data_IF_726302398463
#
_entry.id   IF_726302398463
#
_cell.length_a   1.000
_cell.length_b   1.000
_cell.length_c   1.000
_cell.angle_alpha   90.00
_cell.angle_beta   90.00
_cell.angle_gamma   90.00
#
_symmetry.space_group_name_H-M   'P 1'
#
loop_
_entity.id
_entity.type
_entity.pdbx_description
1 polymer ?
#
# COMPACT_ATOMS: atom_id res chain seq x y z
N UNK A 1 44.65 -22.13 -48.50
CA UNK A 1 44.22 -22.30 -47.09
C UNK A 1 44.02 -21.25 -46.46
N UNK A 2 42.70 -20.77 -46.44
CA UNK A 2 42.08 -19.91 -45.58
C UNK A 2 42.06 -20.00 -44.13
N UNK A 3 42.79 -19.71 -43.18
CA UNK A 3 42.22 -19.52 -41.86
C UNK A 3 42.41 -17.90 -41.53
N UNK A 4 41.47 -17.08 -41.54
CA UNK A 4 41.11 -16.06 -41.00
C UNK A 4 40.01 -16.37 -39.84
N UNK A 5 39.83 -15.79 -38.72
CA UNK A 5 38.95 -15.60 -37.15
C UNK A 5 39.15 -14.30 -36.85
N UNK A 6 38.98 -13.29 -36.84
CA UNK A 6 37.50 -12.42 -36.82
C UNK A 6 37.30 -12.32 -35.28
N UNK A 7 37.20 -10.92 -34.75
CA UNK A 7 37.16 -10.37 -33.86
C UNK A 7 35.48 -10.34 -33.63
N UNK A 8 34.72 -10.45 -33.17
CA UNK A 8 33.39 -10.16 -33.04
C UNK A 8 33.33 -8.73 -31.69
N UNK A 9 32.94 -7.29 -32.35
CA UNK A 9 32.47 -5.99 -31.41
C UNK A 9 31.73 -6.64 -30.93
N UNK A 10 31.36 -5.81 -29.67
CA UNK A 10 29.67 -4.67 -29.49
C UNK A 10 28.86 -5.60 -29.16
N UNK A 11 28.56 -6.46 -27.23
CA UNK A 11 27.39 -6.49 -27.09
C UNK A 11 26.72 -5.37 -26.28
N UNK A 12 25.70 -5.33 -26.75
CA UNK A 12 24.79 -3.65 -25.95
C UNK A 12 24.24 -3.78 -24.98
N UNK A 13 24.17 -3.47 -23.86
CA UNK A 13 24.07 -3.21 -22.51
C UNK A 13 22.61 -2.91 -22.50
N UNK A 14 21.23 -3.59 -22.95
CA UNK A 14 19.82 -2.87 -23.08
C UNK A 14 19.15 -4.26 -22.17
N UNK A 15 19.15 -5.14 -22.03
CA UNK A 15 18.61 -6.34 -21.26
C UNK A 15 18.26 -6.65 -19.91
N UNK A 16 18.60 -5.86 -19.15
CA UNK A 16 18.32 -6.05 -17.30
C UNK A 16 17.80 -5.21 -16.74
N UNK A 17 16.51 -5.11 -16.98
CA UNK A 17 15.87 -3.89 -16.76
C UNK A 17 14.18 -3.91 -15.89
N UNK A 18 13.50 -5.23 -16.58
CA UNK A 18 12.02 -5.57 -15.85
C UNK A 18 12.47 -6.82 -15.60
N UNK A 19 12.31 -7.06 -14.18
CA UNK A 19 12.13 -8.09 -13.22
C UNK A 19 12.26 -8.39 -12.54
N UNK A 20 11.33 -7.11 -11.50
CA UNK A 20 11.62 -7.17 -9.91
C UNK A 20 10.75 -6.18 -9.57
N UNK A 21 9.62 -6.15 -10.35
CA UNK A 21 8.55 -4.74 -9.27
C UNK A 21 6.93 -5.28 -8.59
N UNK A 22 6.81 -6.22 -8.40
CA UNK A 22 5.73 -6.98 -7.38
C UNK A 22 5.78 -8.07 -6.42
N UNK A 23 7.53 -8.08 -6.06
CA UNK A 23 7.34 -9.08 -4.65
C UNK A 23 8.81 -8.36 -3.67
N UNK A 24 9.82 -7.77 -3.94
CA UNK A 24 10.35 -6.98 -3.40
C UNK A 24 11.10 -6.33 -4.43
N UNK A 25 10.79 -4.84 -3.62
CA UNK A 25 12.07 -3.97 -4.50
C UNK A 25 13.21 -3.73 -3.57
N UNK A 26 14.33 -4.51 -3.88
CA UNK A 26 15.45 -3.74 -3.33
C UNK A 26 16.06 -2.83 -5.00
N UNK A 27 16.99 -1.93 -4.46
CA UNK A 27 17.89 -1.53 -5.30
C UNK A 27 17.60 0.45 -5.20
N UNK A 28 18.72 0.95 -4.37
CA UNK A 28 19.49 1.73 -4.36
C UNK A 28 19.35 3.73 -3.72
N UNK A 29 20.08 3.85 -3.20
CA UNK A 29 20.56 4.77 -2.19
C UNK A 29 19.70 6.37 -2.02
N UNK A 30 18.87 6.72 -1.02
CA UNK A 30 18.82 8.31 -0.42
C UNK A 30 19.77 8.56 -0.09
N UNK A 31 20.76 9.87 -0.35
CA UNK A 31 21.99 10.23 0.10
C UNK A 31 21.37 11.09 1.97
N UNK A 32 22.10 10.37 2.75
CA UNK A 32 21.96 11.22 3.80
C UNK A 32 22.43 12.72 3.83
N UNK A 33 20.97 13.55 3.92
CA UNK A 33 21.62 15.13 4.66
C UNK A 33 21.99 15.08 5.78
N UNK A 34 23.28 15.28 6.12
CA UNK A 34 23.81 15.40 7.84
C UNK A 34 23.34 16.57 7.91
N UNK A 35 22.45 16.81 9.19
CA UNK A 35 22.49 18.43 9.74
C UNK A 35 23.97 19.05 10.06
N UNK A 36 24.34 19.35 9.30
CA UNK A 36 25.37 21.08 9.76
C UNK A 36 25.30 21.54 11.12
N UNK A 37 25.53 21.03 12.00
CA UNK A 37 26.24 22.14 13.37
C UNK A 37 26.42 23.71 12.91
N UNK A 38 25.71 24.50 13.74
CA UNK A 38 25.49 25.78 13.63
C UNK A 38 24.72 26.65 14.60
N UNK A 39 26.11 26.95 15.56
CA UNK A 39 25.48 26.94 16.86
C UNK A 39 25.36 28.96 16.61
N UNK A 40 24.01 29.53 17.27
CA UNK A 40 23.94 30.74 17.67
C UNK A 40 22.88 30.97 18.46
N UNK A 41 23.51 31.32 19.94
CA UNK A 41 22.53 31.59 21.50
C UNK A 41 21.83 32.90 21.17
N UNK A 42 20.51 32.96 21.15
CA UNK A 42 19.91 34.77 21.92
C UNK A 42 18.60 33.91 22.82
N UNK A 43 18.99 34.14 23.78
CA UNK A 43 18.83 34.94 25.13
C UNK A 43 16.79 35.45 25.28
N UNK A 44 16.38 34.94 26.16
CA UNK A 44 15.44 35.42 26.35
C UNK A 44 15.53 36.20 27.39
N UNK A 45 14.27 37.47 27.85
CA UNK A 45 13.74 38.00 28.81
C UNK A 45 12.58 37.54 29.05
N UNK A 46 12.74 37.30 30.94
CA UNK A 46 11.90 37.00 31.60
C UNK A 46 11.08 38.35 31.94
N UNK A 47 9.71 38.17 31.97
CA UNK A 47 9.00 39.43 33.22
C UNK A 47 8.12 38.63 33.96
N UNK A 48 8.44 39.14 35.42
CA UNK A 48 7.85 38.98 36.71
C UNK A 48 6.59 39.03 36.84
N UNK A 49 5.63 38.85 37.46
CA UNK A 49 3.80 38.67 37.85
C UNK A 49 4.19 39.41 39.51
N UNK A 50 3.26 40.47 39.18
CA UNK A 50 2.17 40.88 40.23
C UNK A 50 0.76 42.29 39.62
N UNK A 51 0.51 42.14 40.20
CA UNK A 51 -0.69 42.45 41.17
C UNK A 51 -2.19 42.52 41.51
N UNK A 52 -3.13 41.42 42.13
CA UNK A 52 -3.89 42.27 43.03
C UNK A 52 -4.94 42.69 42.75
N UNK A 53 -6.58 41.77 42.51
CA UNK A 53 -7.47 41.71 43.52
C UNK A 53 -8.26 43.42 43.18
N UNK A 54 -9.64 43.44 42.47
CA UNK A 54 -10.68 44.03 44.00
C UNK A 54 -11.97 43.74 43.45
N UNK A 55 -12.53 43.28 44.60
CA UNK A 55 -13.96 43.22 44.62
C UNK A 55 -15.51 43.92 44.34
N UNK A 56 -16.03 44.20 43.57
CA UNK A 56 -17.45 45.11 44.49
C UNK A 56 -18.59 43.83 43.82
N UNK A 57 -19.78 44.21 44.64
CA UNK A 57 -21.14 43.38 44.40
C UNK A 57 -21.95 44.81 44.58
N UNK A 58 -22.80 44.70 43.59
CA UNK A 58 -24.10 44.75 43.74
C UNK A 58 -24.88 45.34 42.91
N UNK A 59 -26.06 44.67 42.45
CA UNK A 59 -27.86 45.66 42.51
C UNK A 59 -28.01 44.97 40.53
N UNK A 60 -29.21 44.02 40.83
CA UNK A 60 -30.32 43.70 40.01
C UNK A 60 -30.51 44.99 39.38
N UNK A 61 -31.44 45.35 37.83
CA UNK A 61 -32.58 45.69 37.43
C UNK A 61 -33.30 44.67 36.33
N UNK A 62 -34.51 44.72 36.51
CA UNK A 62 -35.09 43.57 34.94
C UNK A 62 -35.30 44.52 33.44
N UNK A 63 -35.14 43.31 32.65
CA UNK A 63 -35.28 43.94 31.21
C UNK A 63 -35.01 42.90 30.34
N UNK A 64 -36.29 42.34 29.83
CA UNK A 64 -36.42 41.76 28.72
C UNK A 64 -35.54 40.91 27.68
N UNK A 65 -36.16 39.66 26.98
CA UNK A 65 -35.85 38.47 26.93
C UNK A 65 -35.33 39.01 25.15
N UNK A 66 -34.46 38.82 24.40
CA UNK A 66 -34.41 38.17 22.76
C UNK A 66 -34.21 37.23 22.79
N UNK A 67 -35.15 36.66 22.11
CA UNK A 67 -34.94 35.27 21.79
C UNK A 67 -33.90 34.90 21.04
N UNK A 68 -33.08 33.87 21.38
CA UNK A 68 -31.55 33.43 20.49
C UNK A 68 -32.61 32.31 19.26
N UNK A 69 -31.43 33.17 18.42
CA UNK A 69 -31.36 32.33 17.00
C UNK A 69 -30.68 31.32 17.35
N UNK A 70 -31.56 30.25 17.67
CA UNK A 70 -31.40 28.57 17.51
C UNK A 70 -31.22 28.43 15.80
N UNK A 71 -29.96 28.21 15.57
CA UNK A 71 -28.85 28.08 14.50
C UNK A 71 -29.52 27.01 13.83
N UNK A 72 -29.74 26.53 13.52
CA UNK A 72 -30.75 24.71 12.98
C UNK A 72 -29.54 24.19 12.07
N UNK A 73 -28.25 23.94 12.68
CA UNK A 73 -26.97 23.34 12.12
C UNK A 73 -27.33 21.86 12.30
N UNK A 74 -27.80 21.46 13.32
CA UNK A 74 -27.68 20.01 13.60
C UNK A 74 -28.74 18.75 13.23
N UNK A 75 -29.29 18.86 11.97
CA UNK A 75 -30.47 18.45 11.39
C UNK A 75 -29.62 17.76 9.80
N UNK A 76 -29.23 18.79 9.09
CA UNK A 76 -28.89 18.51 7.78
C UNK A 76 -27.17 18.44 7.81
N UNK A 77 -26.46 18.52 8.47
CA UNK A 77 -24.94 18.01 8.91
C UNK A 77 -25.30 16.05 9.69
N UNK A 78 -25.95 15.61 10.31
CA UNK A 78 -26.47 14.04 10.69
C UNK A 78 -26.93 13.33 9.44
N UNK A 79 -27.71 14.32 9.04
CA UNK A 79 -28.71 13.55 7.68
C UNK A 79 -27.58 12.98 6.34
N UNK A 80 -26.55 14.30 6.20
CA UNK A 80 -25.61 14.14 4.98
C UNK A 80 -24.62 13.81 5.52
N UNK A 81 -23.79 13.63 6.64
CA UNK A 81 -23.04 12.16 7.35
C UNK A 81 -23.54 10.57 7.28
N UNK A 82 -25.21 10.77 7.43
CA UNK A 82 -25.56 9.30 7.29
C UNK A 82 -25.73 8.98 5.91
N UNK A 83 -26.05 10.12 5.18
CA UNK A 83 -26.24 9.47 3.61
C UNK A 83 -24.47 8.99 2.71
N UNK A 84 -23.59 10.18 3.44
CA UNK A 84 -21.63 9.76 2.85
C UNK A 84 -21.32 8.52 3.40
N UNK A 85 -21.77 8.33 4.65
CA UNK A 85 -21.83 6.76 5.36
C UNK A 85 -22.48 5.50 3.96
N UNK A 86 -23.21 6.07 4.34
CA UNK A 86 -23.87 4.77 3.36
C UNK A 86 -23.62 4.87 1.75
N UNK A 87 -23.11 5.69 1.15
CA UNK A 87 -22.33 5.71 -0.33
C UNK A 87 -21.22 4.83 0.16
N UNK A 88 -20.14 5.50 1.55
CA UNK A 88 -19.16 4.17 1.44
C UNK A 88 -19.61 2.53 1.48
N UNK A 89 -20.12 2.55 2.08
CA UNK A 89 -20.64 1.39 2.50
C UNK A 89 -20.87 0.22 1.18
N UNK A 90 -21.81 1.36 0.56
CA UNK A 90 -21.97 0.92 -1.07
C UNK A 90 -21.24 0.48 -1.90
N UNK A 91 -20.14 1.48 -2.04
CA UNK A 91 -18.82 1.62 -2.42
C UNK A 91 -18.16 0.29 -2.54
N UNK A 92 -17.71 0.40 -0.83
CA UNK A 92 -16.93 -1.24 -0.64
C UNK A 92 -17.46 -2.63 -0.92
N UNK A 93 -18.96 -2.43 -1.09
CA UNK A 93 -19.97 -3.79 -1.26
C UNK A 93 -19.64 -3.78 -2.69
N UNK A 94 -19.60 -2.81 -3.38
CA UNK A 94 -19.58 -3.11 -5.07
C UNK A 94 -18.06 -3.75 -5.35
N UNK A 95 -17.19 -3.08 -4.72
CA UNK A 95 -16.02 -3.47 -4.66
C UNK A 95 -15.60 -4.98 -4.60
N UNK A 96 -15.86 -5.07 -3.39
CA UNK A 96 -15.80 -6.64 -2.53
C UNK A 96 -17.12 -7.58 -3.11
N UNK A 97 -17.32 -7.40 -3.75
CA UNK A 97 -18.61 -8.12 -4.31
C UNK A 97 -17.74 -8.58 -5.59
N UNK A 98 -17.41 -7.81 -6.38
CA UNK A 98 -16.51 -8.27 -7.89
C UNK A 98 -14.89 -9.14 -7.43
N UNK A 99 -14.13 -8.54 -6.55
CA UNK A 99 -13.33 -8.65 -6.05
C UNK A 99 -12.73 -9.94 -5.24
N UNK A 100 -13.44 -10.17 -3.97
CA UNK A 100 -13.38 -10.92 -3.46
C UNK A 100 -13.72 -12.56 -3.97
N UNK A 101 -14.70 -12.67 -4.68
CA UNK A 101 -14.96 -14.01 -5.25
C UNK A 101 -13.42 -14.33 -5.99
N UNK A 102 -12.90 -12.83 -6.38
CA UNK A 102 -11.56 -13.32 -7.50
C UNK A 102 -10.13 -13.22 -6.56
N UNK A 103 -10.64 -13.54 -4.80
CA UNK A 103 -8.95 -13.90 -4.07
C UNK A 103 -8.65 -12.35 -4.22
N UNK A 104 -9.17 -11.37 -4.35
CA UNK A 104 -8.48 -10.28 -3.58
C UNK A 104 -9.24 -9.86 -2.62
N UNK A 105 -8.43 -8.56 -1.46
CA UNK A 105 -9.13 -8.39 -0.43
C UNK A 105 -8.68 -6.50 -0.52
N UNK A 106 -9.67 -5.84 -0.05
CA UNK A 106 -9.58 -4.41 0.29
C UNK A 106 -10.11 -4.13 1.79
N UNK A 107 -8.98 -2.80 1.85
CA UNK A 107 -9.31 -2.10 2.82
C UNK A 107 -9.80 -1.19 3.56
N UNK A 108 -10.38 0.57 3.55
CA UNK A 108 -10.54 1.10 3.87
C UNK A 108 -9.58 2.15 4.37
N UNK A 109 -9.54 3.38 4.07
CA UNK A 109 -8.15 3.84 4.89
C UNK A 109 -8.59 5.52 4.50
N UNK A 110 -7.93 6.12 5.34
CA UNK A 110 -8.06 7.96 4.73
C UNK A 110 -6.68 8.26 4.32
N UNK A 111 -6.68 9.19 3.31
CA UNK A 111 -5.04 9.62 2.75
C UNK A 111 -4.29 10.42 3.75
N UNK A 112 -5.06 10.98 4.94
CA UNK A 112 -4.32 11.86 5.77
C UNK A 112 -3.50 10.66 6.60
N UNK A 113 -4.09 9.62 7.04
CA UNK A 113 -3.48 8.47 7.88
C UNK A 113 -2.31 8.12 6.90
N UNK A 114 -1.96 7.45 5.64
CA UNK A 114 -0.66 7.41 5.04
C UNK A 114 0.19 8.14 5.02
N UNK A 115 -0.28 9.69 5.19
CA UNK A 115 0.40 10.87 4.67
C UNK A 115 1.32 10.91 6.27
N UNK A 116 0.46 11.36 7.01
CA UNK A 116 1.22 10.96 8.67
C UNK A 116 2.52 9.53 8.64
N UNK A 117 1.99 8.86 8.29
CA UNK A 117 2.96 7.71 8.53
C UNK A 117 4.30 7.50 7.61
N UNK A 118 4.19 8.42 6.57
CA UNK A 118 5.25 8.42 5.71
C UNK A 118 6.03 9.81 5.58
N UNK A 119 7.21 10.15 4.94
CA UNK A 119 7.95 11.29 4.87
C UNK A 119 7.11 12.22 3.86
N UNK A 120 7.30 13.32 3.42
CA UNK A 120 6.88 14.11 2.75
C UNK A 120 6.41 13.87 1.21
N UNK A 121 7.97 13.85 0.75
CA UNK A 121 8.17 13.13 -0.37
C UNK A 121 7.57 12.41 -0.84
N UNK A 122 6.75 11.73 -0.11
CA UNK A 122 5.75 10.32 -0.82
C UNK A 122 4.53 10.89 0.04
N UNK A 123 4.02 11.88 0.00
CA UNK A 123 2.79 12.71 0.07
C UNK A 123 1.87 12.21 -0.29
N UNK A 124 0.70 12.00 -0.36
CA UNK A 124 -0.53 11.70 -1.94
C UNK A 124 -0.80 13.03 -1.55
N UNK A 125 -1.68 13.99 -2.74
CA UNK A 125 -1.73 14.99 -3.12
C UNK A 125 -3.39 15.17 -2.84
N UNK A 126 -3.81 14.76 -2.15
CA UNK A 126 -5.38 14.86 -1.60
C UNK A 126 -5.50 15.08 -0.29
N UNK A 127 -6.85 15.48 0.00
CA UNK A 127 -7.49 16.10 1.42
C UNK A 127 -7.05 15.02 1.87
N UNK A 128 -6.93 15.09 3.93
CA UNK A 128 -6.79 14.27 4.56
C UNK A 128 -7.74 12.87 4.91
N UNK A 129 -9.54 13.52 4.49
CA UNK A 129 -10.37 12.44 4.87
C UNK A 129 -10.41 12.04 3.40
N UNK A 130 -9.99 12.11 1.92
CA UNK A 130 -10.12 11.30 0.98
C UNK A 130 -10.06 10.00 1.04
N UNK A 131 -10.90 9.09 0.67
CA UNK A 131 -10.81 8.27 1.14
C UNK A 131 -10.42 6.94 -0.16
N UNK A 132 -9.97 5.94 0.35
CA UNK A 132 -8.67 5.40 -0.37
C UNK A 132 -8.72 3.94 -0.25
N UNK A 133 -8.95 2.80 -0.81
CA UNK A 133 -8.81 1.43 -0.47
C UNK A 133 -7.58 0.42 -1.00
N UNK A 134 -6.72 0.03 0.07
CA UNK A 134 -5.90 -1.05 -0.68
C UNK A 134 -6.33 -2.21 -0.78
N UNK A 135 -5.91 -2.55 -1.98
CA UNK A 135 -5.97 -3.83 -2.76
C UNK A 135 -5.08 -4.70 -2.20
N UNK A 136 -5.28 -5.95 -1.75
CA UNK A 136 -4.54 -7.24 -1.94
C UNK A 136 -4.72 -8.36 -2.52
N UNK A 137 -3.59 -9.22 -3.19
CA UNK A 137 -4.59 -10.77 -3.15
C UNK A 137 -3.50 -11.27 -2.64
N UNK A 138 -4.79 -12.41 -2.49
CA UNK A 138 -4.30 -13.67 -1.62
C UNK A 138 -4.40 -15.15 -2.27
N UNK A 139 -3.35 -16.31 -1.66
CA UNK A 139 -3.40 -17.00 -2.61
C UNK A 139 -4.45 -17.75 -3.71
N UNK A 140 -5.34 -17.38 -3.22
CA UNK A 140 -6.42 -17.87 -4.02
C UNK A 140 -6.50 -17.26 -5.37
N UNK A 141 -6.26 -16.03 -5.54
CA UNK A 141 -6.37 -15.45 -6.77
C UNK A 141 -5.69 -15.56 -7.66
N UNK A 142 -4.51 -16.47 -7.76
CA UNK A 142 -3.62 -17.20 -8.71
C UNK A 142 -4.66 -18.16 -9.61
N UNK A 143 -5.45 -18.91 -8.65
CA UNK A 143 -6.58 -20.25 -9.04
C UNK A 143 -7.99 -19.23 -10.06
N UNK A 144 -8.17 -18.62 -9.20
CA UNK A 144 -9.44 -17.93 -9.19
C UNK A 144 -9.63 -16.79 -10.38
N UNK A 145 -8.50 -15.37 -10.29
CA UNK A 145 -8.17 -14.41 -11.16
C UNK A 145 -7.47 -15.10 -12.61
N UNK A 146 -6.20 -14.95 -11.99
CA UNK A 146 -5.00 -15.28 -13.38
C UNK A 146 -5.26 -16.23 -14.04
N UNK A 147 -4.90 -17.44 -13.76
CA UNK A 147 -5.37 -18.77 -14.33
C UNK A 147 -6.51 -18.54 -15.44
N UNK A 148 -8.28 -18.28 -14.59
CA UNK A 148 -8.93 -17.54 -15.89
C UNK A 148 -8.37 -16.20 -16.58
N UNK A 149 -7.89 -15.76 -16.42
CA UNK A 149 -7.47 -14.04 -17.32
C UNK A 149 -6.44 -15.12 -18.31
N UNK A 150 -5.20 -15.96 -18.16
CA UNK A 150 -4.54 -16.56 -18.94
C UNK A 150 -5.28 -16.93 -19.84
N UNK A 151 -6.46 -18.01 -19.46
CA UNK A 151 -7.31 -18.53 -20.84
C UNK A 151 -8.45 -17.67 -21.59
N UNK A 152 -8.46 -16.41 -21.02
CA UNK A 152 -9.84 -15.78 -21.94
C UNK A 152 -8.67 -14.52 -22.12
N UNK A 153 -7.08 -13.87 -22.02
CA UNK A 153 -7.31 -12.75 -22.30
C UNK A 153 -5.66 -12.87 -23.27
N UNK A 154 -5.60 -12.06 -24.71
CA UNK A 154 -4.47 -11.92 -25.08
C UNK A 154 -3.57 -11.01 -23.90
N UNK A 155 -2.26 -11.44 -24.14
CA UNK A 155 -1.07 -11.16 -22.97
C UNK A 155 -0.71 -10.12 -23.79
N UNK A 156 0.10 -9.35 -23.15
CA UNK A 156 0.62 -8.10 -24.25
C UNK A 156 2.44 -8.55 -24.08
N UNK A 157 3.03 -8.70 -24.32
CA UNK A 157 4.46 -9.21 -24.76
C UNK A 157 5.31 -8.28 -23.45
N UNK A 158 4.82 -7.36 -23.07
CA UNK A 158 6.05 -6.49 -22.48
C UNK A 158 5.73 -6.29 -21.40
N UNK A 159 4.55 -6.87 -20.90
CA UNK A 159 4.28 -6.46 -19.22
C UNK A 159 3.97 -7.77 -18.62
N UNK A 160 4.46 -7.92 -16.93
CA UNK A 160 4.34 -9.25 -16.31
C UNK A 160 2.77 -9.82 -16.45
N UNK A 161 2.47 -10.70 -16.63
CA UNK A 161 1.18 -11.49 -16.51
C UNK A 161 0.32 -11.39 -15.71
N UNK A 162 1.03 -10.86 -14.53
CA UNK A 162 0.05 -10.57 -13.32
C UNK A 162 -0.22 -9.35 -13.28
N UNK A 163 0.35 -8.73 -13.04
CA UNK A 163 0.20 -6.82 -13.50
C UNK A 163 -0.58 -6.72 -14.43
N UNK A 164 -0.82 -7.76 -16.00
CA UNK A 164 -1.87 -7.62 -16.58
C UNK A 164 -3.42 -8.28 -16.18
N UNK A 165 -3.29 -8.68 -15.48
CA UNK A 165 -4.31 -9.61 -14.60
C UNK A 165 -4.84 -8.35 -13.50
N UNK A 166 -3.93 -8.14 -12.69
CA UNK A 166 -4.87 -7.65 -11.81
C UNK A 166 -5.00 -6.13 -12.48
N UNK A 167 -4.53 -5.40 -13.33
CA UNK A 167 -5.16 -3.96 -14.43
C UNK A 167 -6.04 -4.28 -14.96
N UNK A 168 -6.43 -5.42 -15.39
CA UNK A 168 -7.92 -6.53 -16.12
C UNK A 168 -8.73 -5.84 -14.90
N UNK A 169 -8.60 -7.11 -13.69
CA UNK A 169 -9.91 -7.13 -12.72
C UNK A 169 -10.07 -5.58 -11.96
N UNK A 170 -9.37 -4.62 -12.04
CA UNK A 170 -9.22 -3.60 -11.40
C UNK A 170 -10.02 -2.30 -12.43
N UNK A 171 -9.56 -2.79 -14.07
CA UNK A 171 -10.62 -1.77 -15.21
C UNK A 171 -11.89 -1.94 -14.88
N UNK A 172 -12.20 -3.58 -14.66
CA UNK A 172 -13.90 -3.70 -14.69
C UNK A 172 -14.55 -3.18 -13.30
N UNK A 173 -13.57 -2.95 -12.33
CA UNK A 173 -13.24 -2.23 -11.11
C UNK A 173 -13.98 -0.87 -11.26
N UNK A 174 -13.39 -0.12 -11.99
CA UNK A 174 -13.34 1.04 -12.32
C UNK A 174 -14.88 0.99 -13.30
N UNK A 175 -15.31 -0.15 -14.40
CA UNK A 175 -16.05 0.12 -15.60
C UNK A 175 -17.42 0.26 -14.18
N UNK A 176 -17.17 -0.92 -13.53
CA UNK A 176 -18.85 -0.73 -12.45
C UNK A 176 -19.29 0.66 -11.56
N UNK A 177 -18.11 1.35 -11.57
CA UNK A 177 -18.13 2.49 -10.86
C UNK A 177 -18.07 3.64 -11.35
N UNK A 178 -18.19 3.50 -13.47
CA UNK A 178 -18.03 4.63 -13.50
C UNK A 178 -18.53 6.08 -13.53
N UNK A 179 -19.47 6.08 -12.37
CA UNK A 179 -20.73 7.20 -11.56
C UNK A 179 -19.39 7.79 -10.68
N UNK A 180 -17.89 7.18 -10.71
CA UNK A 180 -17.20 7.47 -9.37
C UNK A 180 -15.99 8.11 -10.12
N UNK A 181 -15.24 9.64 -9.31
CA UNK A 181 -14.22 9.42 -9.81
C UNK A 181 -13.13 8.44 -9.33
N UNK A 182 -12.77 7.30 -9.80
CA UNK A 182 -11.58 6.65 -9.54
C UNK A 182 -10.56 6.65 -9.91
N UNK A 183 -9.27 6.80 -9.32
CA UNK A 183 -8.16 7.02 -9.45
C UNK A 183 -7.60 5.29 -9.05
N UNK A 184 -6.69 4.91 -9.90
CA UNK A 184 -5.23 3.95 -9.62
C UNK A 184 -4.02 3.60 -9.81
N UNK A 185 -3.58 3.30 -8.47
CA UNK A 185 -2.21 3.54 -8.48
C UNK A 185 -1.27 2.41 -7.83
N UNK A 186 -0.52 1.20 -9.24
CA UNK A 186 -0.76 -0.18 -8.86
C UNK A 186 0.82 0.01 -8.15
N UNK A 187 1.05 -1.21 -7.32
CA UNK A 187 2.46 -1.04 -6.26
C UNK A 187 3.88 -1.22 -7.23
N UNK A 188 3.86 -1.63 -8.32
CA UNK A 188 4.52 -1.87 -9.55
C UNK A 188 5.03 -0.28 -9.87
N UNK A 189 4.09 0.55 -9.78
CA UNK A 189 4.27 1.87 -10.56
C UNK A 189 5.50 2.88 -9.91
N UNK A 190 6.44 3.23 -10.80
CA UNK A 190 7.50 4.09 -10.01
C UNK A 190 7.28 5.95 -11.18
N UNK A 191 7.37 6.57 -10.03
CA UNK A 191 7.69 8.12 -10.96
C UNK A 191 8.74 7.97 -11.73
N UNK A 192 9.23 8.88 -12.83
CA UNK A 192 10.45 9.05 -12.97
C UNK A 192 11.99 9.29 -12.71
N UNK A 193 11.77 9.72 -11.74
CA UNK A 193 12.74 9.25 -10.38
C UNK A 193 13.41 7.97 -9.94
N UNK A 194 12.26 7.36 -10.52
CA UNK A 194 12.62 5.73 -10.01
C UNK A 194 12.06 5.46 -8.58
N UNK A 195 11.06 6.58 -7.58
CA UNK A 195 10.90 6.61 -6.28
C UNK A 195 9.45 5.87 -6.66
N UNK A 196 8.49 5.01 -5.60
CA UNK A 196 7.39 4.58 -6.61
C UNK A 196 6.39 5.54 -6.10
N UNK A 197 5.41 5.43 -6.85
CA UNK A 197 3.94 6.25 -6.74
C UNK A 197 3.67 6.23 -4.90
N UNK A 198 3.58 5.15 -4.49
CA UNK A 198 3.53 4.81 -2.70
C UNK A 198 4.11 4.09 -2.18
N UNK A 199 4.15 4.07 -0.91
CA UNK A 199 4.71 2.91 -0.27
C UNK A 199 3.73 2.01 0.35
N UNK A 200 3.08 1.01 -0.43
CA UNK A 200 2.71 -0.24 -0.65
C UNK A 200 2.17 -0.91 0.65
N UNK A 201 3.55 -0.92 1.59
CA UNK A 201 3.45 -1.91 2.92
C UNK A 201 3.04 -0.77 3.60
N UNK A 202 2.96 0.62 4.20
CA UNK A 202 2.37 1.83 4.81
C UNK A 202 0.89 1.44 4.62
N UNK A 203 0.74 1.78 3.33
CA UNK A 203 -0.81 1.82 2.85
C UNK A 203 -1.53 0.48 3.85
N UNK A 204 -0.79 -0.65 3.85
CA UNK A 204 -1.69 -2.14 3.99
C UNK A 204 -1.37 -1.83 5.98
N UNK A 205 -0.89 -0.69 6.19
CA UNK A 205 -0.56 -1.04 7.72
C UNK A 205 -1.72 0.22 8.03
N UNK A 206 -1.40 1.19 7.47
CA UNK A 206 -2.28 2.65 8.20
C UNK A 206 -3.81 1.96 7.81
N UNK A 207 -4.35 1.11 6.80
CA UNK A 207 -5.60 0.36 6.44
C UNK A 207 -6.11 -0.34 7.86
N UNK A 208 -5.10 -0.93 8.13
CA UNK A 208 -5.36 -2.19 9.06
C UNK A 208 -5.05 -3.82 7.98
N UNK A 209 -4.62 -3.66 7.15
CA UNK A 209 -4.91 -4.81 6.49
C UNK A 209 -3.53 -5.93 6.98
N UNK A 210 -2.52 -5.17 7.01
CA UNK A 210 -1.35 -6.15 7.53
C UNK A 210 -0.08 -5.48 8.50
N UNK A 211 0.16 -5.90 9.51
CA UNK A 211 1.19 -5.20 10.69
C UNK A 211 2.52 -5.32 9.83
N UNK A 212 3.28 -4.04 9.83
CA UNK A 212 4.27 -3.70 8.77
C UNK A 212 5.55 -3.52 9.69
N UNK A 213 5.89 -4.97 10.16
CA UNK A 213 7.20 -4.98 10.67
C UNK A 213 8.40 -4.37 10.14
N UNK A 214 9.41 -3.91 10.84
CA UNK A 214 10.39 -2.37 10.48
C UNK A 214 11.43 -2.61 11.24
N UNK A 215 12.58 -2.42 10.93
CA UNK A 215 14.16 -2.47 11.82
C UNK A 215 13.87 -1.74 13.25
N UNK A 216 12.55 -0.72 13.34
CA UNK A 216 12.34 0.26 14.70
C UNK A 216 11.32 -0.39 15.21
N UNK A 217 11.09 -1.61 14.92
CA UNK A 217 10.25 -2.51 16.01
C UNK A 217 11.23 -3.44 17.03
N UNK A 218 12.00 -3.41 16.61
CA UNK A 218 13.12 -4.35 17.28
C UNK A 218 14.03 -3.42 17.91
N UNK A 219 14.03 -3.57 19.17
CA UNK A 219 14.92 -2.66 19.97
C UNK A 219 16.57 -3.12 20.25
N UNK A 220 16.73 -4.13 20.63
CA UNK A 220 18.40 -5.00 20.43
C UNK A 220 18.81 -5.44 19.18
N UNK A 221 18.52 -4.34 17.60
CA UNK A 221 18.78 -5.00 16.52
C UNK A 221 20.06 -5.74 16.42
N UNK A 222 20.38 -6.59 15.54
CA UNK A 222 21.96 -7.31 15.43
C UNK A 222 22.41 -7.02 14.18
N UNK A 223 21.65 -5.97 13.76
CA UNK A 223 21.93 -5.73 12.43
C UNK A 223 23.17 -4.71 11.21
N UNK A 224 23.46 -3.74 12.30
CA UNK A 224 24.46 -2.80 12.55
C UNK A 224 24.36 -2.25 11.79
N UNK A 225 25.56 -1.58 10.83
CA UNK A 225 24.78 -0.53 9.51
C UNK A 225 24.27 -1.58 8.62
N UNK A 226 23.96 -2.58 8.77
CA UNK A 226 23.05 -3.20 7.01
C UNK A 226 21.97 -2.30 7.11
N UNK A 227 21.44 -2.13 5.99
CA UNK A 227 20.12 -1.94 5.28
C UNK A 227 18.87 -2.84 5.37
N UNK A 228 17.77 -3.04 6.56
CA UNK A 228 17.15 -3.82 6.70
C UNK A 228 15.85 -3.38 6.27
N UNK A 229 15.04 -4.11 5.30
CA UNK A 229 14.00 -3.87 4.36
C UNK A 229 13.00 -4.33 5.68
N UNK A 230 11.64 -3.51 5.54
CA UNK A 230 10.47 -3.89 6.37
C UNK A 230 9.22 -4.90 5.76
N UNK A 231 8.67 -6.08 6.26
CA UNK A 231 7.92 -6.78 5.58
C UNK A 231 6.22 -6.62 6.37
N UNK A 232 5.15 -6.60 5.33
CA UNK A 232 4.20 -6.88 6.23
C UNK A 232 3.80 -8.41 6.46
N UNK A 233 2.75 -8.57 7.61
CA UNK A 233 3.10 -10.10 7.55
C UNK A 233 0.79 -9.82 8.17
N UNK A 234 0.25 -10.43 7.16
CA UNK A 234 -1.48 -10.58 7.19
C UNK A 234 -1.90 -11.60 8.04
N UNK A 235 -2.51 -11.28 8.86
CA UNK A 235 -3.23 -12.37 10.51
C UNK A 235 -3.70 -13.53 9.89
N UNK A 236 -4.46 -13.71 8.47
CA UNK A 236 -4.65 -14.77 8.29
C UNK A 236 -3.59 -15.79 7.26
N UNK A 237 -2.61 -15.13 6.47
CA UNK A 237 -1.59 -15.32 5.55
C UNK A 237 -0.51 -15.43 5.78
N UNK A 238 0.15 -15.19 6.97
CA UNK A 238 1.06 -14.86 7.19
C UNK A 238 1.95 -13.65 5.50
N UNK A 239 2.87 -14.24 5.63
CA UNK A 239 3.18 -13.57 3.86
C UNK A 239 3.00 -14.09 2.86
N UNK A 240 2.01 -14.95 2.79
CA UNK A 240 1.01 -15.30 1.38
C UNK A 240 0.41 -14.67 1.38
N UNK A 241 0.66 -13.35 0.65
CA UNK A 241 -0.10 -12.14 -0.24
C UNK A 241 0.88 -11.68 -0.99
N UNK A 242 0.17 -10.54 -1.94
CA UNK A 242 1.02 -9.58 -2.08
C UNK A 242 0.00 -7.88 -1.81
N UNK A 243 0.81 -6.79 -2.01
CA UNK A 243 -0.21 -5.68 -1.99
C UNK A 243 -0.37 -5.49 -3.37
N UNK A 244 -1.31 -5.06 -4.26
CA UNK A 244 -1.29 -4.60 -5.75
C UNK A 244 -2.01 -3.37 -5.72
N UNK A 245 -2.69 -2.49 -5.12
CA UNK A 245 -3.45 -1.18 -5.73
C UNK A 245 -3.13 -0.47 -4.55
N UNK A 246 -3.55 1.00 -4.82
CA UNK A 246 -4.61 2.02 -4.09
C UNK A 246 -5.22 1.99 -5.07
N UNK A 247 -6.91 1.96 -4.65
CA UNK A 247 -7.85 3.04 -5.18
C UNK A 247 -8.34 4.38 -5.00
N UNK A 248 -7.91 5.59 -5.40
CA UNK A 248 -8.15 6.29 -4.45
C UNK A 248 -9.93 7.26 -5.34
N UNK A 249 -10.42 7.91 -4.25
CA UNK A 249 -11.85 8.48 -4.34
C UNK A 249 -11.57 9.72 -4.04
N UNK A 250 -10.91 10.87 -4.96
CA UNK A 250 -10.80 12.22 -4.40
C UNK A 250 -11.89 13.10 -4.17
N UNK A 251 -13.37 12.39 -4.93
CA UNK A 251 -14.59 13.08 -4.53
C UNK A 251 -15.35 12.82 -3.13
N UNK A 252 -14.76 11.34 -2.23
CA UNK A 252 -15.25 10.84 -1.48
C UNK A 252 -14.43 11.31 -0.14
N UNK A 253 -15.26 12.21 0.71
CA UNK A 253 -14.54 12.52 2.04
C UNK A 253 -15.69 11.99 3.30
N UNK A 254 -14.45 10.97 3.86
CA UNK A 254 -14.78 10.40 4.98
C UNK A 254 -14.61 11.04 5.97
N UNK A 255 -14.84 11.78 7.03
CA UNK A 255 -14.18 12.08 8.12
C UNK A 255 -14.71 11.09 9.57
N UNK A 256 -15.94 10.28 8.85
CA UNK A 256 -16.10 9.76 10.06
C UNK A 256 -15.61 8.48 10.31
N UNK A 257 -15.12 8.23 9.10
CA UNK A 257 -13.77 6.81 8.92
C UNK A 257 -13.12 7.07 10.64
N UNK A 258 -13.40 5.41 10.65
CA UNK A 258 -12.33 5.68 12.25
C UNK A 258 -10.80 4.27 11.72
N UNK A 259 -9.75 4.71 12.16
CA UNK A 259 -9.09 3.96 11.93
C UNK A 259 -8.91 2.71 12.55
N UNK A 260 -8.77 1.50 12.28
CA UNK A 260 -8.58 -0.26 12.80
C UNK A 260 -6.88 -0.30 12.61
N UNK A 261 -6.16 -0.72 13.69
CA UNK A 261 -4.61 -0.51 13.64
C UNK A 261 -4.81 -2.47 13.50
N UNK A 262 -3.93 -2.69 12.53
CA UNK A 262 -3.77 -4.15 11.89
C UNK A 262 -2.91 -5.09 12.94
N UNK A 263 -3.42 -5.89 13.24
CA UNK A 263 -3.06 -7.38 14.26
C UNK A 263 -1.96 -7.63 14.08
N UNK A 264 -1.16 -7.46 15.24
CA UNK A 264 0.60 -7.56 15.86
C UNK A 264 0.63 -8.81 16.07
N UNK A 265 0.51 -9.93 14.89
CA UNK A 265 0.72 -11.24 14.96
C UNK A 265 1.92 -11.65 15.38
N UNK A 266 2.63 -11.22 15.22
CA UNK A 266 4.97 -11.12 15.39
C UNK A 266 5.18 -10.49 16.86
N UNK A 267 4.87 -11.07 17.81
CA UNK A 267 4.51 -10.23 19.26
C UNK A 267 5.71 -10.08 20.02
N UNK A 268 7.14 -10.95 19.52
CA UNK A 268 8.32 -11.40 20.64
C UNK A 268 9.40 -10.47 19.30
N UNK A 269 10.40 -9.65 20.43
CA UNK A 269 11.25 -9.44 19.76
C UNK A 269 12.15 -10.27 18.28
N UNK A 270 12.62 -11.61 19.47
CA UNK A 270 13.11 -12.67 18.57
C UNK A 270 12.22 -13.14 17.22
N UNK A 271 11.32 -13.12 17.06
CA UNK A 271 9.83 -13.68 16.55
C UNK A 271 10.27 -12.43 15.16
N UNK A 272 10.67 -11.10 15.64
CA UNK A 272 10.52 -10.01 14.82
C UNK A 272 11.98 -9.90 13.84
N UNK A 273 12.66 -10.46 14.68
CA UNK A 273 14.27 -10.56 14.19
C UNK A 273 14.59 -11.62 13.26
N UNK A 274 14.16 -12.60 13.79
CA UNK A 274 14.05 -14.33 12.47
C UNK A 274 13.18 -13.63 11.57
N UNK A 275 11.81 -12.98 11.34
CA UNK A 275 11.04 -12.55 10.30
C UNK A 275 11.48 -11.59 9.49
N UNK A 276 12.61 -10.74 9.72
CA UNK A 276 13.16 -9.64 9.00
C UNK A 276 14.49 -10.17 8.04
N UNK A 277 15.49 -10.73 8.64
CA UNK A 277 16.39 -11.97 8.18
C UNK A 277 15.96 -12.83 7.15
N UNK A 278 14.89 -13.65 7.68
CA UNK A 278 14.07 -14.35 6.82
C UNK A 278 13.43 -13.43 5.27
N UNK A 279 13.24 -12.40 5.91
CA UNK A 279 12.64 -11.44 4.54
C UNK A 279 14.07 -10.93 3.67
N UNK A 280 14.90 -10.61 4.48
CA UNK A 280 16.44 -9.85 4.12
C UNK A 280 17.71 -10.93 3.34
N UNK A 281 17.56 -12.12 4.21
CA UNK A 281 18.34 -12.63 3.79
C UNK A 281 18.06 -14.73 2.25
N UNK A 282 16.58 -14.25 3.00
CA UNK A 282 16.56 -16.10 2.97
C UNK A 282 15.13 -16.22 1.97
N UNK A 283 14.67 -14.44 1.72
CA UNK A 283 12.93 -14.61 0.91
C UNK A 283 12.77 -15.82 0.03
N UNK A 284 13.82 -16.52 -0.52
CA UNK A 284 13.48 -17.09 -1.74
C UNK A 284 13.16 -18.95 -1.54
N UNK A 285 13.59 -18.88 -0.18
CA UNK A 285 12.70 -20.25 0.66
C UNK A 285 11.89 -20.25 0.97
N UNK A 286 10.75 -18.90 0.60
CA UNK A 286 9.44 -18.87 1.26
C UNK A 286 9.42 -18.84 2.63
N UNK A 287 10.31 -19.47 3.71
CA UNK A 287 9.87 -19.64 5.02
C UNK A 287 9.63 -18.23 5.92
N UNK A 288 10.03 -16.98 5.61
CA UNK A 288 9.39 -15.49 5.89
C UNK A 288 8.10 -15.76 6.01
N UNK A 289 7.47 -16.34 5.25
CA UNK A 289 5.82 -16.52 4.76
C UNK A 289 4.89 -16.94 6.06
N UNK A 290 5.61 -18.05 6.62
CA UNK A 290 5.16 -19.02 7.40
C UNK A 290 5.76 -18.27 8.79
N UNK A 291 5.94 -17.07 9.38
CA UNK A 291 6.46 -16.50 10.62
C UNK A 291 5.14 -16.83 11.41
N UNK A 292 3.82 -17.25 11.28
CA UNK A 292 2.84 -16.96 11.92
C UNK A 292 2.05 -18.32 11.31
N UNK A 293 1.10 -19.03 12.38
CA UNK A 293 0.29 -19.87 11.61
C UNK A 293 -0.65 -19.07 10.43
N UNK A 294 -1.19 -19.81 9.05
CA UNK A 294 -1.79 -19.06 8.21
C UNK A 294 -2.80 -20.39 7.11
N UNK A 295 -3.90 -19.58 6.91
CA UNK A 295 -5.06 -20.30 6.91
C UNK A 295 -4.96 -20.85 5.63
N UNK A 296 -4.02 -20.43 4.99
CA UNK A 296 -3.92 -21.05 3.00
C UNK A 296 -2.32 -20.38 2.82
N UNK A 297 -1.91 -21.12 1.88
CA UNK A 297 -0.21 -21.03 1.28
C UNK A 297 -0.32 -20.55 -0.27
N UNK A 298 0.81 -20.45 -0.64
CA UNK A 298 0.57 -20.59 -2.26
C UNK A 298 0.90 -21.53 -2.56
N UNK A 299 0.22 -22.20 -3.87
CA UNK A 299 0.33 -24.12 -4.16
C UNK A 299 1.44 -24.01 -4.29
N UNK A 300 1.69 -25.44 -4.48
CA UNK A 300 3.71 -25.80 -5.60
C UNK A 300 3.81 -24.83 -6.90
N UNK A 301 2.25 -24.66 -7.97
CA UNK A 301 2.39 -24.77 -9.14
C UNK A 301 2.86 -22.86 -8.78
N UNK A 302 1.69 -22.46 -8.03
CA UNK A 302 2.05 -20.91 -8.15
C UNK A 302 3.54 -20.50 -7.39
N UNK A 303 3.88 -21.47 -6.31
CA UNK A 303 5.12 -21.18 -5.73
C UNK A 303 6.20 -20.96 -7.18
N UNK A 304 5.87 -22.08 -7.96
CA UNK A 304 6.72 -22.32 -9.05
C UNK A 304 6.63 -21.53 -10.19
N UNK A 305 5.47 -20.67 -10.28
CA UNK A 305 5.65 -19.71 -11.11
C UNK A 305 6.14 -18.44 -10.64
N UNK A 306 6.20 -17.59 -9.40
CA UNK A 306 6.50 -16.96 -9.14
C UNK A 306 8.16 -16.97 -8.92
N UNK A 307 8.51 -18.08 -8.24
CA UNK A 307 10.23 -18.55 -8.05
C UNK A 307 10.55 -18.13 -10.04
N UNK A 308 9.91 -18.10 -10.92
CA UNK A 308 10.28 -18.32 -12.17
C UNK A 308 10.25 -16.87 -12.70
N UNK A 309 11.79 -16.40 -12.74
CA UNK A 309 12.00 -15.00 -13.45
C UNK A 309 11.19 -14.49 -14.29
N UNK A 310 10.67 -12.99 -14.21
CA UNK A 310 9.40 -12.88 -14.94
C UNK A 310 9.87 -12.60 -17.18
N UNK A 311 10.89 -12.90 -16.46
CA UNK A 311 11.58 -12.98 -18.53
C UNK A 311 11.07 -14.21 -19.33
N UNK A 312 11.08 -15.61 -18.08
CA UNK A 312 10.41 -16.54 -18.33
C UNK A 312 9.51 -17.34 -18.25
N UNK A 313 8.46 -16.32 -17.46
CA UNK A 313 7.23 -16.82 -16.80
C UNK A 313 6.27 -16.56 -18.32
N UNK A 314 6.27 -15.94 -19.65
CA UNK A 314 5.43 -16.57 -20.90
C UNK A 314 6.06 -17.88 -20.99
N UNK A 315 7.51 -18.23 -21.27
CA UNK A 315 7.90 -19.77 -21.76
C UNK A 315 7.37 -20.67 -20.89
N UNK A 316 7.22 -20.24 -19.57
CA UNK A 316 6.76 -21.14 -18.78
C UNK A 316 5.19 -21.54 -19.24
N UNK A 317 4.43 -20.39 -19.28
CA UNK A 317 3.48 -20.88 -19.59
C UNK A 317 2.84 -20.92 -20.73
N UNK A 318 3.75 -20.90 -21.82
CA UNK A 318 3.36 -21.55 -23.05
C UNK A 318 3.62 -23.57 -23.09
N UNK A 319 4.82 -23.38 -22.18
CA UNK A 319 5.44 -24.79 -22.29
C UNK A 319 4.27 -25.95 -21.16
N UNK A 320 3.81 -25.11 -20.54
CA UNK A 320 2.14 -26.16 -19.97
C UNK A 320 1.02 -25.96 -20.47
N UNK A 321 0.56 -25.55 -22.03
CA UNK A 321 -0.32 -25.68 -22.30
C UNK A 321 -1.33 -24.60 -22.64
N UNK A 322 -1.06 -24.20 -21.78
CA UNK A 322 -2.31 -22.73 -21.37
C UNK A 322 -2.30 -21.86 -22.37
N UNK A 323 -1.68 -22.20 -23.31
CA UNK A 323 -2.13 -21.21 -24.83
C UNK A 323 -2.70 -21.26 -25.80
N UNK A 324 -3.93 -21.87 -26.02
CA UNK A 324 -4.56 -21.91 -27.34
C UNK A 324 -4.12 -20.74 -28.45
N UNK A 325 -2.92 -21.29 -29.22
CA UNK A 325 -2.58 -20.48 -30.64
C UNK A 325 -3.66 -19.53 -31.45
N UNK A 326 -4.43 -18.90 -30.48
CA UNK A 326 -5.37 -17.53 -31.40
C UNK A 326 -4.11 -16.64 -32.29
N UNK A 327 -2.93 -17.58 -32.60
CA UNK A 327 -2.09 -16.58 -34.01
C UNK A 327 -2.81 -16.08 -34.75
N UNK A 328 -3.37 -14.18 -34.64
CA UNK A 328 -3.00 -13.35 -35.93
C UNK A 328 -1.86 -12.38 -36.29
N UNK A 329 -1.22 -12.57 -37.12
CA UNK A 329 -0.94 -11.17 -37.60
C UNK A 329 -0.29 -10.11 -37.45
#
# INVERSE_FOLDING_TARGET
MSLGLHVPAGISTSGKKYAWLGEALPFLPCVDARPSVGGYTQVKPERDPRQKSRRRVSRETHGVLRPHLRRNYSSHSAQRFGTMEVRVVQLEDKIRDYLGDLGFEIYPFKVGWYNEAVPPAFHLPYSENTLAFVVLSIPAMFDKAFKPFLRNQLLKKIQDPVDQCVSYHLSVVRQNLADEQMEIMYDYEMLPNRKPKFLAQTAAHVAGAAYYYQRKNVQKDPWGTKKIYGVCVHPHYGGWFAIRALLLFPDVEVPFLLQTNPIDCVTTEEERIELLEKFNFHWRDWSYRDVTEVKEKYSEEQKTYFATPPAERLKLLKLLGGFQRNAIH
#
